data_IF_707521787597
#
_entry.id   IF_707521787597
#
_cell.length_a   1.000
_cell.length_b   1.000
_cell.length_c   1.000
_cell.angle_alpha   90.00
_cell.angle_beta   90.00
_cell.angle_gamma   90.00
#
_symmetry.space_group_name_H-M   'P 1'
#
loop_
_entity.id
_entity.type
_entity.pdbx_description
1 polymer ?
#
# COMPACT_ATOMS: atom_id res chain seq x y z
N UNK A 1 -11.40 10.98 14.49
CA UNK A 1 -10.95 9.55 15.89
C UNK A 1 -9.82 9.34 15.47
N UNK A 2 -8.62 10.10 15.77
CA UNK A 2 -7.46 9.41 15.65
C UNK A 2 -6.88 8.59 16.83
N UNK A 3 -7.30 6.75 16.09
CA UNK A 3 -6.34 5.83 17.02
C UNK A 3 -5.28 5.52 16.72
N UNK A 4 -4.33 5.54 17.63
CA UNK A 4 -2.89 5.83 17.60
C UNK A 4 -2.37 5.00 17.17
N UNK A 5 -1.01 5.87 16.72
CA UNK A 5 0.44 5.52 15.53
C UNK A 5 0.31 3.96 15.12
N UNK A 6 0.03 2.83 14.85
CA UNK A 6 0.21 1.89 14.59
C UNK A 6 -0.42 1.62 13.17
N UNK A 7 -0.68 2.64 12.37
CA UNK A 7 -0.62 2.49 10.98
C UNK A 7 0.72 3.29 10.17
N UNK A 8 2.06 3.95 11.21
CA UNK A 8 2.94 4.69 10.64
C UNK A 8 3.83 2.81 10.24
N UNK A 9 4.04 2.92 8.17
CA UNK A 9 4.54 2.21 7.74
C UNK A 9 4.32 0.88 7.66
N UNK A 10 3.64 0.03 7.10
CA UNK A 10 4.40 -1.12 6.56
C UNK A 10 5.09 -1.37 5.46
N UNK A 11 6.73 -2.01 6.31
CA UNK A 11 7.18 -2.13 4.57
C UNK A 11 6.82 -3.31 4.23
N UNK A 12 6.05 -3.29 3.52
CA UNK A 12 5.64 -4.38 1.94
C UNK A 12 6.84 -4.47 1.60
N UNK A 13 7.91 -5.46 1.95
CA UNK A 13 8.43 -6.25 1.73
C UNK A 13 7.23 -7.36 0.82
N UNK A 14 6.99 -7.16 -0.26
CA UNK A 14 5.75 -8.01 -0.95
C UNK A 14 5.56 -7.30 -2.70
N UNK A 15 6.87 -7.04 -2.91
CA UNK A 15 7.00 -7.11 -4.27
C UNK A 15 7.80 -8.34 -4.55
N UNK A 16 7.09 -9.19 -4.42
CA UNK A 16 7.70 -10.38 -5.70
C UNK A 16 7.38 -9.91 -6.79
N UNK A 17 8.34 -9.82 -7.72
CA UNK A 17 7.94 -9.13 -9.16
C UNK A 17 7.74 -10.70 -9.65
N UNK A 18 6.34 -10.93 -9.66
CA UNK A 18 5.63 -11.94 -10.61
C UNK A 18 6.52 -11.94 -12.25
N UNK A 19 7.27 -11.07 -12.39
CA UNK A 19 8.06 -11.00 -13.73
C UNK A 19 8.74 -12.63 -13.31
N UNK A 20 8.10 -13.94 -13.82
CA UNK A 20 8.28 -14.88 -14.27
C UNK A 20 9.56 -14.06 -15.69
N UNK A 21 10.44 -13.49 -15.67
CA UNK A 21 11.36 -13.48 -17.00
C UNK A 21 12.98 -14.66 -16.27
N UNK A 22 12.84 -15.87 -16.78
CA UNK A 22 14.35 -16.82 -16.31
C UNK A 22 15.16 -16.38 -16.58
N UNK A 23 15.91 -16.07 -15.41
CA UNK A 23 17.48 -16.70 -15.32
C UNK A 23 18.26 -14.85 -14.88
N UNK A 24 18.02 -14.82 -13.36
CA UNK A 24 19.27 -14.53 -12.87
C UNK A 24 19.11 -14.72 -11.60
N UNK A 25 19.57 -15.72 -10.95
CA UNK A 25 19.63 -15.73 -9.26
C UNK A 25 20.88 -15.51 -8.85
N UNK A 26 21.13 -14.11 -8.48
CA UNK A 26 22.62 -13.99 -7.72
C UNK A 26 22.39 -12.91 -6.94
N UNK A 27 21.30 -12.69 -6.40
CA UNK A 27 21.40 -11.01 -5.57
C UNK A 27 20.91 -11.25 -3.63
N UNK A 28 21.53 -12.42 -3.32
CA UNK A 28 21.89 -12.27 -1.94
C UNK A 28 23.32 -13.21 -1.55
N UNK A 29 23.81 -11.93 -1.74
CA UNK A 29 25.42 -12.28 -1.37
C UNK A 29 25.39 -13.02 0.03
N UNK A 30 25.99 -14.02 -0.14
CA UNK A 30 25.90 -15.28 1.15
C UNK A 30 26.92 -13.72 2.52
N UNK A 31 27.30 -13.29 3.48
CA UNK A 31 28.45 -12.99 4.04
C UNK A 31 29.48 -13.51 3.63
N UNK A 32 30.66 -13.16 3.21
CA UNK A 32 31.22 -13.30 2.65
C UNK A 32 32.38 -13.08 3.77
N UNK A 33 32.56 -14.40 4.55
CA UNK A 33 33.67 -14.54 5.53
C UNK A 33 35.00 -14.07 4.85
N UNK A 34 36.20 -13.02 5.72
CA UNK A 34 36.83 -12.97 5.34
C UNK A 34 37.95 -14.12 6.28
N UNK A 35 37.99 -15.05 5.45
CA UNK A 35 39.20 -15.75 5.86
C UNK A 35 40.46 -15.13 5.82
N UNK A 36 40.92 -14.72 6.77
CA UNK A 36 41.98 -14.25 7.57
C UNK A 36 43.02 -15.01 7.50
N UNK A 37 43.70 -15.95 6.58
CA UNK A 37 44.44 -16.57 6.16
C UNK A 37 46.17 -16.02 6.64
N UNK A 38 45.92 -16.05 8.30
CA UNK A 38 47.53 -16.51 8.72
C UNK A 38 48.06 -17.89 7.84
N UNK A 39 48.85 -17.47 7.64
CA UNK A 39 50.26 -17.99 7.05
C UNK A 39 51.41 -18.60 7.61
N UNK A 40 51.22 -19.33 8.33
CA UNK A 40 52.50 -19.76 9.10
C UNK A 40 52.74 -21.53 8.64
N UNK A 41 53.34 -22.35 8.41
CA UNK A 41 54.18 -23.31 8.52
C UNK A 41 53.93 -24.50 8.85
N UNK A 42 53.77 -25.23 7.86
CA UNK A 42 53.57 -26.37 7.45
C UNK A 42 54.29 -27.26 8.20
N UNK A 43 53.65 -28.88 8.78
CA UNK A 43 55.03 -29.63 9.22
C UNK A 43 53.51 -31.15 9.15
N UNK A 44 54.07 -31.64 8.66
CA UNK A 44 53.19 -33.35 8.20
C UNK A 44 53.17 -34.16 9.70
N UNK A 45 52.18 -35.19 9.70
CA UNK A 45 51.28 -35.88 10.48
C UNK A 45 50.29 -36.10 10.45
N UNK A 46 49.80 -37.45 10.34
CA UNK A 46 48.22 -37.55 10.15
C UNK A 46 47.88 -37.72 11.57
N UNK A 47 46.17 -38.01 11.77
CA UNK A 47 45.88 -37.99 13.36
C UNK A 47 44.19 -38.10 12.68
N UNK A 48 43.74 -38.99 13.61
CA UNK A 48 42.26 -39.29 13.44
C UNK A 48 41.37 -37.85 13.46
N UNK A 49 40.15 -37.77 13.18
CA UNK A 49 38.96 -37.02 13.18
C UNK A 49 38.61 -36.91 14.28
N UNK A 50 38.52 -36.45 15.18
CA UNK A 50 37.71 -36.30 16.42
C UNK A 50 36.86 -35.61 17.15
N UNK A 51 35.82 -36.22 17.50
CA UNK A 51 34.24 -35.28 17.36
C UNK A 51 34.03 -34.01 18.53
N UNK A 52 35.26 -33.78 18.74
CA UNK A 52 35.30 -32.54 19.98
C UNK A 52 35.25 -30.83 19.28
N UNK A 53 35.24 -30.97 18.01
CA UNK A 53 35.08 -29.24 17.38
C UNK A 53 33.65 -28.78 17.26
N UNK A 54 32.65 -29.17 18.20
CA UNK A 54 30.97 -28.54 18.68
C UNK A 54 31.13 -27.52 19.83
N UNK A 55 32.27 -27.67 20.43
CA UNK A 55 32.22 -26.87 21.72
C UNK A 55 32.81 -25.29 21.29
N UNK A 56 33.65 -24.81 20.43
CA UNK A 56 34.51 -23.79 20.05
C UNK A 56 33.78 -22.76 19.47
N UNK A 57 32.66 -23.37 18.42
CA UNK A 57 32.05 -22.65 17.89
C UNK A 57 30.63 -21.32 19.11
N UNK A 58 30.18 -22.10 20.24
CA UNK A 58 29.51 -21.66 21.05
C UNK A 58 30.59 -20.04 21.61
N UNK A 59 31.75 -20.21 21.96
CA UNK A 59 32.82 -19.53 22.92
C UNK A 59 33.04 -18.02 21.55
N UNK A 60 32.80 -18.35 20.66
CA UNK A 60 33.00 -17.08 19.63
C UNK A 60 31.97 -16.30 19.70
N UNK A 61 30.55 -16.76 20.32
CA UNK A 61 29.17 -16.47 20.18
C UNK A 61 29.50 -15.23 21.38
N UNK A 62 30.06 -15.22 22.24
CA UNK A 62 29.96 -14.58 23.96
C UNK A 62 31.12 -13.09 24.05
N UNK A 63 31.32 -13.11 22.77
CA UNK A 63 32.26 -11.36 22.69
C UNK A 63 31.92 -11.06 21.47
N UNK A 64 30.48 -11.08 21.22
CA UNK A 64 29.92 -9.96 20.74
C UNK A 64 29.64 -8.54 21.21
N UNK A 65 30.29 -7.91 21.00
CA UNK A 65 30.68 -6.51 22.03
C UNK A 65 29.07 -5.93 21.45
N UNK A 66 28.21 -5.22 22.26
CA UNK A 66 27.02 -4.63 22.58
C UNK A 66 26.96 -3.60 21.85
N UNK A 67 26.41 -3.76 20.21
CA UNK A 67 26.15 -2.91 19.36
C UNK A 67 25.35 -1.56 19.86
N UNK A 68 26.19 -0.63 20.04
CA UNK A 68 25.87 1.05 20.16
C UNK A 68 26.09 1.01 18.57
N UNK A 69 24.46 1.33 18.39
CA UNK A 69 24.12 1.97 17.17
C UNK A 69 24.39 3.42 17.32
N UNK A 70 25.78 3.91 16.54
CA UNK A 70 26.31 5.17 16.24
C UNK A 70 24.84 6.45 15.83
N UNK A 71 24.25 7.34 16.64
CA UNK A 71 23.55 8.23 16.20
C UNK A 71 24.49 9.31 15.61
N UNK A 72 24.58 9.19 14.57
CA UNK A 72 24.63 10.71 13.86
C UNK A 72 23.92 11.53 13.96
N UNK A 73 24.56 12.46 15.02
CA UNK A 73 24.09 13.70 15.48
C UNK A 73 24.45 14.81 14.47
N UNK A 74 25.29 14.63 14.16
CA UNK A 74 26.25 15.58 12.87
C UNK A 74 25.98 15.45 11.79
N UNK A 75 24.96 14.57 10.97
CA UNK A 75 24.69 14.01 9.58
C UNK A 75 24.02 15.41 8.95
N UNK A 76 24.76 15.45 7.72
CA UNK A 76 25.13 16.45 6.63
C UNK A 76 23.16 17.06 6.31
N UNK A 77 22.61 16.30 7.21
CA UNK A 77 20.71 17.19 6.98
C UNK A 77 20.87 17.82 8.03
N UNK A 78 21.61 18.20 9.19
CA UNK A 78 21.09 18.97 10.33
C UNK A 78 21.32 20.51 10.27
N UNK A 79 22.77 20.60 8.65
CA UNK A 79 23.42 22.00 8.87
C UNK A 79 23.02 22.65 7.44
N UNK A 80 21.59 22.70 6.63
CA UNK A 80 21.17 23.27 5.51
C UNK A 80 21.33 24.76 5.82
N UNK A 81 22.33 25.32 5.79
CA UNK A 81 22.29 27.15 6.18
C UNK A 81 21.18 27.67 4.85
N UNK A 82 21.64 27.07 3.68
CA UNK A 82 21.10 27.90 2.19
C UNK A 82 19.73 27.46 1.84
N UNK A 83 18.79 27.95 1.81
CA UNK A 83 17.65 27.70 1.42
C UNK A 83 17.46 26.52 0.36
N UNK A 84 16.12 26.05 0.13
CA UNK A 84 15.58 25.30 -0.94
C UNK A 84 16.35 25.08 -1.83
N UNK A 85 15.60 26.38 -2.66
CA UNK A 85 15.92 26.49 -4.33
C UNK A 85 17.33 27.33 -4.10
N UNK A 86 18.16 27.56 -3.37
CA UNK A 86 19.50 27.83 -4.03
C UNK A 86 20.48 26.56 -4.15
N UNK A 87 20.14 25.45 -2.87
CA UNK A 87 20.48 24.14 -2.69
C UNK A 87 20.10 23.14 -4.15
N UNK A 88 19.04 23.24 -4.47
CA UNK A 88 18.04 23.08 -5.53
C UNK A 88 19.00 22.92 -6.54
N UNK A 89 19.24 24.29 -7.25
CA UNK A 89 20.00 24.85 -8.28
C UNK A 89 21.47 25.15 -8.50
N UNK A 90 21.72 24.80 -7.44
CA UNK A 90 23.26 25.21 -7.24
C UNK A 90 24.34 23.72 -7.13
N UNK A 91 23.78 23.26 -6.57
CA UNK A 91 24.03 21.77 -6.05
C UNK A 91 23.82 20.80 -6.73
N UNK A 92 24.74 19.73 -7.23
CA UNK A 92 24.56 18.76 -8.24
C UNK A 92 23.63 17.99 -7.91
N UNK A 93 23.44 17.08 -6.11
CA UNK A 93 22.99 16.45 -5.38
C UNK A 93 21.65 17.27 -4.54
N UNK A 94 21.42 18.30 -4.84
CA UNK A 94 20.70 19.29 -4.05
C UNK A 94 19.46 18.84 -3.54
N UNK A 95 18.49 18.25 -4.85
CA UNK A 95 17.57 17.60 -4.83
C UNK A 95 17.51 16.15 -4.04
N UNK A 96 18.40 15.57 -4.13
CA UNK A 96 18.83 14.60 -3.51
C UNK A 96 18.57 14.86 -1.76
N UNK A 97 19.36 15.85 -1.59
CA UNK A 97 19.65 16.14 -0.32
C UNK A 97 18.32 16.59 0.71
N UNK A 98 17.66 17.63 -0.41
CA UNK A 98 16.28 18.19 -0.09
C UNK A 98 15.40 16.97 0.64
N UNK A 99 15.58 15.69 -0.46
CA UNK A 99 14.68 14.61 -0.36
C UNK A 99 14.96 13.98 1.11
N UNK A 100 15.78 13.80 1.29
CA UNK A 100 16.16 13.11 2.75
C UNK A 100 15.85 13.97 3.58
N UNK A 101 16.54 15.56 3.79
CA UNK A 101 16.06 16.06 4.68
C UNK A 101 14.26 16.30 5.54
N UNK A 102 13.34 16.38 4.05
CA UNK A 102 11.90 16.13 4.12
C UNK A 102 11.70 14.55 4.98
N UNK A 103 12.22 13.93 4.23
CA UNK A 103 12.30 12.17 4.75
C UNK A 103 12.74 12.28 6.30
N UNK A 104 13.87 12.80 7.06
CA UNK A 104 14.49 13.18 8.37
C UNK A 104 13.11 13.73 8.88
N UNK A 105 12.60 14.66 8.80
CA UNK A 105 11.76 15.26 9.40
C UNK A 105 10.62 14.86 9.49
N UNK A 106 10.08 14.05 8.67
CA UNK A 106 9.05 13.04 8.64
C UNK A 106 9.11 11.99 9.78
N UNK A 107 10.14 11.57 9.62
CA UNK A 107 10.48 10.01 10.49
C UNK A 107 10.59 10.78 11.96
N UNK A 108 10.90 12.28 12.26
CA UNK A 108 10.87 12.56 13.75
C UNK A 108 9.46 12.97 13.79
N UNK A 109 8.59 12.97 13.11
CA UNK A 109 7.36 13.14 13.74
C UNK A 109 7.20 14.90 13.32
N UNK A 110 7.99 15.57 12.98
CA UNK A 110 8.09 16.98 12.24
C UNK A 110 7.32 17.27 10.89
N UNK A 111 5.96 17.05 10.99
CA UNK A 111 5.14 16.98 9.43
C UNK A 111 5.18 18.53 9.56
N UNK A 112 4.94 19.69 9.89
CA UNK A 112 4.93 21.03 9.62
C UNK A 112 5.75 21.00 9.03
N UNK A 113 7.61 20.53 9.05
CA UNK A 113 8.70 21.54 8.50
C UNK A 113 8.74 20.28 7.23
N UNK A 114 8.43 18.65 7.30
CA UNK A 114 8.50 18.02 5.99
C UNK A 114 7.44 18.65 5.02
N UNK A 115 6.31 18.75 5.40
CA UNK A 115 5.78 19.72 4.55
C UNK A 115 6.04 21.16 4.35
N UNK A 116 6.73 21.43 4.89
CA UNK A 116 6.94 23.03 4.31
C UNK A 116 8.54 22.80 3.19
N UNK A 117 9.26 21.89 3.64
CA UNK A 117 10.34 21.19 2.59
C UNK A 117 9.59 20.70 1.16
N UNK A 118 8.72 20.04 1.30
CA UNK A 118 8.51 19.50 0.47
C UNK A 118 7.41 19.95 -0.72
N UNK A 119 6.34 21.03 0.29
CA UNK A 119 6.01 21.74 -1.04
C UNK A 119 6.84 23.03 -1.64
N UNK A 120 7.72 23.40 -1.01
CA UNK A 120 8.87 24.61 -1.31
C UNK A 120 9.65 23.36 -3.10
N UNK A 121 9.88 22.30 -2.48
CA UNK A 121 10.96 20.80 -3.28
C UNK A 121 9.76 21.18 -4.67
N UNK A 122 8.37 20.95 -4.71
CA UNK A 122 7.33 20.65 -5.67
C UNK A 122 7.44 21.90 -6.04
N UNK A 123 7.26 23.28 -5.74
CA UNK A 123 6.98 24.42 -6.16
C UNK A 123 8.62 24.93 -7.26
N UNK A 124 9.67 24.68 -6.54
CA UNK A 124 10.72 24.97 -7.23
C UNK A 124 11.34 23.90 -8.39
N UNK A 125 10.28 23.03 -8.67
CA UNK A 125 10.76 21.99 -10.21
C UNK A 125 9.19 22.88 -10.92
N UNK A 126 8.50 22.84 -10.47
CA UNK A 126 7.33 23.75 -11.20
C UNK A 126 7.93 25.14 -12.05
N UNK A 127 8.32 25.81 -11.10
CA UNK A 127 8.56 27.26 -11.42
C UNK A 127 9.85 26.92 -12.43
N UNK A 128 11.01 26.13 -12.28
CA UNK A 128 12.04 25.53 -13.17
C UNK A 128 11.44 24.72 -14.74
N UNK A 129 10.54 23.76 -14.76
CA UNK A 129 9.62 23.59 -15.95
C UNK A 129 9.05 24.72 -16.87
N UNK A 130 8.18 25.62 -16.07
CA UNK A 130 7.43 27.06 -16.79
C UNK A 130 8.72 27.26 -17.08
N UNK A 131 10.03 27.79 -16.80
CA UNK A 131 10.88 28.52 -17.23
C UNK A 131 11.61 28.05 -18.45
N UNK A 132 11.16 26.59 -18.76
CA UNK A 132 11.70 26.06 -19.99
C UNK A 132 10.62 26.01 -21.45
N UNK A 133 9.32 26.13 -20.54
CA UNK A 133 8.81 25.86 -21.78
C UNK A 133 8.34 27.82 -22.97
N UNK A 134 8.74 28.49 -22.10
CA UNK A 134 9.29 29.70 -22.66
C UNK A 134 9.85 29.71 -23.48
N UNK A 135 11.22 29.09 -23.21
CA UNK A 135 12.16 29.22 -24.14
C UNK A 135 12.34 28.67 -25.38
N UNK A 136 11.47 27.43 -25.72
CA UNK A 136 10.98 26.70 -27.29
C UNK A 136 10.29 27.24 -27.86
N UNK A 137 9.17 28.22 -28.10
CA UNK A 137 7.89 28.87 -28.65
C UNK A 137 7.92 29.60 -29.41
N UNK A 138 9.38 29.74 -30.09
CA UNK A 138 9.39 30.87 -31.16
C UNK A 138 9.70 30.07 -32.72
N UNK A 139 9.11 28.74 -32.81
CA UNK A 139 9.51 28.50 -33.83
C UNK A 139 8.71 28.30 -34.76
N UNK A 140 7.39 28.28 -34.63
CA UNK A 140 6.25 28.35 -35.21
C UNK A 140 6.49 28.75 -36.64
N UNK A 141 7.38 27.88 -37.43
CA UNK A 141 7.10 28.46 -39.02
C UNK A 141 5.83 27.42 -39.58
N UNK A 142 4.61 28.22 -40.35
CA UNK A 142 3.65 27.76 -40.70
C UNK A 142 3.64 27.04 -41.66
N UNK A 143 3.17 25.36 -41.28
CA UNK A 143 2.44 24.74 -42.55
C UNK A 143 2.06 22.95 -41.48
N UNK A 144 1.00 22.56 -42.25
CA UNK A 144 0.56 21.35 -42.18
C UNK A 144 0.26 20.51 -40.78
N UNK A 145 -1.27 20.12 -40.33
CA UNK A 145 -1.85 19.34 -39.66
C UNK A 145 -1.24 18.00 -39.51
N UNK A 146 -1.30 17.80 -38.14
CA UNK A 146 -1.11 16.56 -37.76
C UNK A 146 -1.31 16.04 -36.48
N UNK A 147 -2.24 15.32 -36.06
CA UNK A 147 -3.50 14.90 -34.61
C UNK A 147 -2.22 14.77 -33.83
N UNK A 148 -2.96 15.34 -32.43
CA UNK A 148 -2.10 15.38 -31.12
C UNK A 148 -2.04 14.38 -30.43
N UNK A 149 -0.64 13.29 -30.20
CA UNK A 149 -0.54 12.50 -29.22
C UNK A 149 0.25 13.27 -28.23
N UNK A 150 0.77 12.78 -27.10
CA UNK A 150 1.96 12.68 -26.08
C UNK A 150 2.83 11.72 -26.45
N UNK A 151 3.70 12.07 -27.06
CA UNK A 151 4.97 11.05 -27.50
C UNK A 151 5.77 11.35 -26.52
N UNK A 152 6.16 10.42 -25.72
CA UNK A 152 7.49 9.94 -25.20
C UNK A 152 8.45 10.31 -25.76
N UNK A 153 9.44 11.23 -25.90
CA UNK A 153 10.76 10.97 -26.50
C UNK A 153 11.44 10.19 -25.99
N UNK A 154 11.76 9.04 -27.15
CA UNK A 154 13.19 7.73 -26.24
C UNK A 154 13.83 8.34 -27.80
N UNK A 155 15.46 7.93 -27.57
CA UNK A 155 16.22 7.65 -28.36
C UNK A 155 17.04 8.89 -28.61
N UNK A 156 18.35 9.53 -27.31
CA UNK A 156 19.66 9.61 -27.61
C UNK A 156 20.35 10.05 -29.16
N UNK A 157 20.49 11.19 -29.13
CA UNK A 157 21.48 11.73 -29.80
C UNK A 157 22.23 12.24 -29.25
N UNK A 158 23.68 12.00 -28.86
CA UNK A 158 24.83 12.67 -28.23
C UNK A 158 25.48 14.17 -29.03
N UNK A 159 24.65 14.75 -28.31
CA UNK A 159 25.06 16.56 -29.20
C UNK A 159 26.30 16.94 -27.66
N UNK A 160 27.71 16.26 -28.23
CA UNK A 160 28.70 17.06 -27.62
C UNK A 160 29.23 18.23 -28.18
N UNK A 161 29.03 19.68 -27.52
CA UNK A 161 29.79 21.09 -27.75
C UNK A 161 29.17 21.69 -26.67
N UNK A 162 30.10 22.25 -25.91
CA UNK A 162 29.47 22.91 -24.77
C UNK A 162 29.27 24.59 -24.99
N UNK A 163 28.29 24.99 -24.31
CA UNK A 163 28.54 26.27 -23.70
C UNK A 163 28.00 26.12 -22.14
N UNK A 164 28.56 26.72 -21.69
CA UNK A 164 28.55 26.66 -19.77
C UNK A 164 27.52 27.71 -19.66
N UNK A 165 26.30 27.86 -19.63
CA UNK A 165 25.42 28.38 -19.27
C UNK A 165 24.49 27.23 -18.09
N UNK A 166 24.62 27.65 -16.84
CA UNK A 166 24.35 27.13 -15.35
C UNK A 166 22.61 27.20 -15.60
N UNK A 167 22.19 26.84 -14.82
CA UNK A 167 22.30 25.72 -13.71
C UNK A 167 21.72 24.11 -13.44
N UNK A 168 22.37 23.65 -12.84
CA UNK A 168 21.79 21.75 -13.28
C UNK A 168 20.86 22.22 -11.86
N UNK A 169 19.26 21.61 -12.74
CA UNK A 169 18.33 21.00 -11.92
C UNK A 169 17.81 19.89 -12.79
N UNK A 170 18.50 18.77 -12.45
CA UNK A 170 18.08 17.52 -13.41
C UNK A 170 17.23 16.71 -12.58
N UNK A 171 16.38 17.22 -12.15
CA UNK A 171 15.58 16.25 -11.52
C UNK A 171 14.04 17.12 -11.83
N UNK A 172 12.99 16.00 -12.65
CA UNK A 172 11.76 15.80 -13.19
C UNK A 172 10.72 15.33 -12.49
N UNK A 173 11.09 14.56 -11.31
CA UNK A 173 10.08 13.65 -10.59
C UNK A 173 9.85 14.27 -9.39
N UNK A 174 8.84 14.78 -9.14
CA UNK A 174 8.36 15.82 -8.05
C UNK A 174 7.50 14.40 -7.36
N UNK A 175 6.82 13.53 -7.53
CA UNK A 175 5.90 12.32 -7.04
C UNK A 175 6.20 11.76 -5.66
N UNK A 176 7.13 11.65 -5.73
CA UNK A 176 7.61 11.18 -4.29
C UNK A 176 7.75 12.54 -3.16
N UNK A 177 7.72 13.80 -3.80
CA UNK A 177 7.63 14.67 -2.56
C UNK A 177 6.16 15.18 -2.35
N UNK A 178 5.42 15.29 -3.75
CA UNK A 178 3.88 14.77 -3.55
C UNK A 178 3.20 14.15 -2.71
N UNK A 179 3.77 12.91 -2.79
CA UNK A 179 3.45 11.78 -1.79
C UNK A 179 3.64 12.30 -0.16
N UNK A 180 4.82 12.61 -0.07
CA UNK A 180 5.35 13.14 1.00
C UNK A 180 4.18 14.16 1.82
N UNK A 181 4.29 15.66 0.79
CA UNK A 181 3.53 16.35 0.85
C UNK A 181 1.69 15.92 1.75
N UNK A 182 1.41 15.20 0.60
CA UNK A 182 -0.22 14.30 0.84
C UNK A 182 -0.39 13.13 2.57
N UNK A 183 1.12 12.79 2.50
CA UNK A 183 0.98 12.07 3.99
C UNK A 183 1.04 13.22 5.28
N UNK A 184 1.57 14.11 4.85
CA UNK A 184 2.05 15.23 5.65
C UNK A 184 1.11 16.14 6.38
N UNK A 185 0.00 16.37 5.18
CA UNK A 185 -1.24 16.85 5.30
C UNK A 185 -2.14 16.04 6.13
N UNK A 186 -2.38 14.60 6.10
CA UNK A 186 -3.36 13.59 6.36
C UNK A 186 -2.51 13.87 8.21
N UNK A 187 -1.64 13.85 8.50
CA UNK A 187 -0.64 13.47 9.90
C UNK A 187 -0.99 14.93 10.57
N UNK A 188 -1.39 16.14 9.91
CA UNK A 188 -1.59 17.62 10.30
C UNK A 188 -3.16 17.95 10.30
N UNK A 189 -4.16 16.29 9.87
CA UNK A 189 -5.65 16.62 9.58
C UNK A 189 -5.94 17.64 8.93
N UNK A 190 -5.20 18.04 8.00
CA UNK A 190 -5.75 18.82 6.84
C UNK A 190 -6.05 17.92 5.44
N UNK A 191 -7.36 16.94 5.78
CA UNK A 191 -7.54 16.08 4.65
C UNK A 191 -8.06 16.86 3.03
N UNK A 192 -8.58 17.72 3.57
CA UNK A 192 -8.96 18.92 2.35
C UNK A 192 -8.52 19.06 1.68
N UNK A 193 -6.76 19.62 1.92
CA UNK A 193 -5.63 20.01 1.15
C UNK A 193 -4.95 18.78 0.51
N UNK A 194 -5.31 17.17 1.13
CA UNK A 194 -4.82 16.51 0.98
C UNK A 194 -5.06 15.62 -0.13
N UNK A 195 -6.62 16.32 -0.64
CA UNK A 195 -7.45 15.59 -1.58
C UNK A 195 -6.86 16.29 -3.17
N UNK A 196 -6.37 17.68 -2.85
CA UNK A 196 -6.34 18.32 -4.35
C UNK A 196 -4.77 17.64 -4.62
N UNK A 197 -3.86 16.95 -3.72
CA UNK A 197 -2.94 16.49 -4.43
C UNK A 197 -3.28 15.35 -4.53
N UNK A 198 -3.64 14.56 -4.35
CA UNK A 198 -4.06 12.79 -4.84
C UNK A 198 -5.13 13.45 -5.72
N UNK A 199 -5.76 13.93 -6.12
CA UNK A 199 -6.30 14.13 -7.47
C UNK A 199 -5.29 14.22 -8.76
N UNK A 200 -4.20 15.33 -8.19
CA UNK A 200 -3.07 15.14 -9.12
C UNK A 200 -2.19 13.75 -9.47
N UNK A 201 -2.19 12.99 -8.57
CA UNK A 201 -1.43 11.62 -8.62
C UNK A 201 -2.14 10.59 -9.11
N UNK A 202 -1.08 11.32 -10.65
CA UNK A 202 -1.77 10.07 -11.36
C UNK A 202 -1.11 8.10 -11.75
N UNK A 203 -0.09 7.96 -10.72
CA UNK A 203 0.21 6.87 -10.68
C UNK A 203 -0.07 5.59 -10.26
N UNK A 204 -0.15 4.60 -10.84
CA UNK A 204 -0.84 3.22 -10.73
C UNK A 204 -0.19 2.09 -9.53
N UNK A 205 1.13 2.80 -8.66
CA UNK A 205 1.60 2.23 -7.72
C UNK A 205 1.01 1.63 -6.67
N UNK A 206 1.36 0.77 -5.94
CA UNK A 206 0.77 0.07 -4.53
C UNK A 206 -0.01 1.60 -4.01
N UNK A 207 1.49 2.07 -3.42
CA UNK A 207 1.55 3.21 -2.27
C UNK A 207 0.55 4.15 -2.42
N UNK A 208 0.54 4.25 -3.65
CA UNK A 208 -0.34 5.51 -4.02
C UNK A 208 -1.99 5.51 -4.15
N UNK A 209 -2.09 3.82 -4.74
CA UNK A 209 -3.61 3.50 -4.14
C UNK A 209 -3.59 3.66 -2.79
N UNK A 210 -3.25 2.80 -1.81
CA UNK A 210 -3.55 2.74 -0.91
C UNK A 210 -3.74 4.84 0.01
N UNK A 211 -2.31 5.73 -0.70
CA UNK A 211 -2.63 6.43 0.12
C UNK A 211 -3.61 7.00 -0.48
N UNK A 212 -4.10 7.49 -2.08
CA UNK A 212 -5.10 8.18 -2.44
C UNK A 212 -6.44 7.63 -1.56
N UNK A 213 -6.22 6.28 -1.13
CA UNK A 213 -7.71 5.28 -0.80
C UNK A 213 -8.02 6.04 0.59
N UNK A 214 -6.74 6.19 1.31
CA UNK A 214 -6.66 6.48 2.89
C UNK A 214 -7.20 7.82 2.84
N UNK A 215 -6.75 9.18 1.56
CA UNK A 215 -6.99 10.38 1.92
C UNK A 215 -8.64 10.72 1.46
N UNK A 216 -8.87 9.88 0.63
CA UNK A 216 -10.41 9.92 -0.17
C UNK A 216 -11.20 9.58 1.08
N UNK A 217 -11.50 8.66 2.05
CA UNK A 217 -11.72 7.83 2.97
C UNK A 217 -11.99 8.55 4.05
N UNK A 218 -10.73 9.29 4.58
CA UNK A 218 -10.49 10.65 5.17
C UNK A 218 -11.53 11.96 5.41
N UNK A 219 -11.67 12.50 3.84
CA UNK A 219 -12.52 13.30 3.52
C UNK A 219 -14.19 12.98 2.91
N UNK A 220 -14.29 11.79 3.33
CA UNK A 220 -15.94 11.07 3.10
C UNK A 220 -16.22 10.56 1.26
N UNK A 221 -14.82 10.93 0.73
CA UNK A 221 -15.25 10.50 -0.56
C UNK A 221 -14.97 8.51 -1.06
N UNK A 222 -15.78 7.65 0.07
CA UNK A 222 -15.63 7.16 0.03
C UNK A 222 -16.02 6.49 -1.68
N UNK A 223 -16.79 6.62 -2.64
CA UNK A 223 -16.85 5.73 -3.53
C UNK A 223 -14.97 6.14 -4.91
N UNK A 224 -14.49 7.16 -4.25
CA UNK A 224 -13.24 7.25 -5.02
C UNK A 224 -12.28 6.34 -4.45
N UNK A 225 -12.33 6.61 -3.32
CA UNK A 225 -11.55 5.52 -2.43
C UNK A 225 -11.86 4.15 -2.89
N UNK A 226 -12.93 3.43 -2.78
CA UNK A 226 -13.56 2.26 -3.62
C UNK A 226 -12.88 2.16 -4.90
N UNK A 227 -12.91 2.75 -5.32
CA UNK A 227 -12.78 2.58 -7.37
C UNK A 227 -11.10 2.48 -7.31
N UNK A 228 -10.34 3.79 -6.47
CA UNK A 228 -9.10 3.75 -6.46
C UNK A 228 -8.50 2.02 -6.07
N UNK A 229 -8.99 1.69 -4.63
CA UNK A 229 -8.61 0.19 -4.69
C UNK A 229 -9.16 -0.98 -5.70
N UNK A 230 -10.26 -0.89 -6.06
CA UNK A 230 -10.80 -2.07 -7.42
C UNK A 230 -9.90 -2.01 -8.18
N UNK A 231 -9.55 -0.51 -8.76
CA UNK A 231 -8.57 -0.85 -10.51
C UNK A 231 -7.16 -1.22 -9.63
N UNK A 232 -6.66 -1.02 -8.35
CA UNK A 232 -5.60 -1.67 -8.05
C UNK A 232 -5.46 -3.34 -8.13
N UNK A 233 -6.45 -3.57 -7.62
CA UNK A 233 -7.11 -4.99 -7.47
C UNK A 233 -7.00 -5.84 -8.44
N UNK A 234 -7.77 -4.97 -9.61
CA UNK A 234 -7.61 -6.02 -10.94
C UNK A 234 -5.96 -5.92 -11.53
N UNK A 235 -5.42 -5.26 -11.24
CA UNK A 235 -3.74 -5.56 -11.19
C UNK A 235 -2.91 -6.47 -10.78
N UNK A 236 -3.70 -6.85 -9.31
CA UNK A 236 -3.17 -7.48 -8.58
C UNK A 236 -4.34 -8.30 -7.72
N UNK A 237 -4.54 -9.44 -8.12
CA UNK A 237 -5.85 -10.47 -7.22
C UNK A 237 -5.58 -10.87 -5.91
N UNK A 238 -4.26 -10.85 -5.43
CA UNK A 238 -4.25 -11.52 -4.63
C UNK A 238 -3.55 -10.94 -3.33
N UNK A 239 -3.58 -9.44 -3.11
CA UNK A 239 -3.37 -8.55 -2.09
C UNK A 239 -4.25 -8.48 -0.99
N UNK A 240 -4.50 -9.51 0.06
CA UNK A 240 -5.00 -9.12 1.34
C UNK A 240 -5.41 -7.62 1.62
N UNK A 241 -4.29 -6.86 1.64
CA UNK A 241 -4.64 -5.34 2.20
C UNK A 241 -5.33 -4.66 1.84
N UNK A 242 -5.42 -4.91 0.27
CA UNK A 242 -6.46 -4.21 -0.70
C UNK A 242 -7.69 -4.29 0.01
N UNK A 243 -8.10 -5.75 0.02
CA UNK A 243 -9.30 -6.73 0.76
C UNK A 243 -9.61 -5.91 1.76
N UNK A 244 -8.87 -5.58 2.82
CA UNK A 244 -8.87 -5.14 4.43
C UNK A 244 -9.17 -3.50 3.98
N UNK A 245 -8.54 -2.57 2.90
CA UNK A 245 -8.65 -1.39 3.08
C UNK A 245 -10.19 -1.24 2.74
N UNK A 246 -10.65 -1.79 1.30
CA UNK A 246 -12.40 -2.24 1.08
C UNK A 246 -12.82 -2.53 1.96
N UNK A 247 -12.66 -3.38 3.13
CA UNK A 247 -13.68 -3.60 3.98
C UNK A 247 -14.05 -2.45 5.29
N UNK A 248 -12.68 -1.83 5.36
CA UNK A 248 -13.04 -0.46 5.97
C UNK A 248 -13.15 0.69 5.38
N UNK A 249 -12.87 0.93 4.09
CA UNK A 249 -13.81 1.89 3.56
C UNK A 249 -15.26 1.92 3.99
N UNK A 250 -15.72 0.88 3.11
CA UNK A 250 -17.24 0.55 3.20
C UNK A 250 -17.88 0.58 4.76
N UNK A 251 -17.32 0.14 5.32
CA UNK A 251 -17.30 0.03 6.64
C UNK A 251 -17.65 2.01 7.11
N UNK A 252 -17.07 2.37 7.10
CA UNK A 252 -16.79 3.86 7.69
C UNK A 252 -17.84 4.60 6.47
N UNK A 253 -18.00 4.53 5.23
CA UNK A 253 -19.10 4.61 4.49
C UNK A 253 -20.50 4.31 5.12
N UNK A 254 -20.89 2.92 5.51
CA UNK A 254 -22.08 2.26 6.38
C UNK A 254 -22.36 3.41 7.82
N UNK A 255 -21.15 3.90 8.39
CA UNK A 255 -21.08 4.91 10.03
C UNK A 255 -21.64 6.02 9.55
N UNK A 256 -21.03 6.71 8.25
CA UNK A 256 -21.39 8.37 8.06
C UNK A 256 -22.61 8.65 7.32
N UNK A 257 -23.25 7.67 6.96
CA UNK A 257 -24.20 7.63 6.41
C UNK A 257 -25.32 7.51 7.31
N UNK A 258 -25.10 7.24 8.73
CA UNK A 258 -26.30 7.24 9.56
C UNK A 258 -26.18 8.70 9.88
N UNK A 259 -24.97 9.30 10.42
CA UNK A 259 -25.40 11.07 10.95
C UNK A 259 -25.73 11.70 9.87
N UNK A 260 -25.55 11.76 8.74
CA UNK A 260 -25.66 12.89 7.86
C UNK A 260 -27.75 12.95 8.02
N UNK A 261 -28.48 12.13 8.90
CA UNK A 261 -29.98 11.78 8.17
C UNK A 261 -30.59 12.70 9.72
N UNK A 262 -29.80 13.06 10.76
CA UNK A 262 -30.05 13.87 11.96
C UNK A 262 -30.04 15.21 11.54
N UNK A 263 -29.06 15.81 10.92
CA UNK A 263 -28.94 17.11 11.32
C UNK A 263 -29.42 18.04 10.09
N UNK A 264 -30.81 17.79 8.87
CA UNK A 264 -30.82 18.41 7.89
C UNK A 264 -31.79 19.16 8.58
N UNK A 265 -31.78 20.49 8.76
CA UNK A 265 -32.31 21.88 9.29
C UNK A 265 -30.92 22.90 8.79
N UNK A 266 -31.21 23.58 7.91
CA UNK A 266 -30.56 24.66 7.26
C UNK A 266 -28.96 25.28 7.11
N UNK A 267 -28.26 24.32 6.21
CA UNK A 267 -27.52 24.97 5.48
C UNK A 267 -27.01 24.30 3.96
N UNK A 268 -27.25 25.28 2.97
CA UNK A 268 -27.77 25.32 1.39
C UNK A 268 -25.87 25.36 1.08
N UNK A 269 -25.92 24.74 -0.29
CA UNK A 269 -25.70 25.04 -1.36
C UNK A 269 -24.05 25.16 -1.47
N UNK A 270 -23.19 24.01 -1.56
CA UNK A 270 -21.98 24.34 -1.98
C UNK A 270 -21.27 22.74 -1.89
N UNK A 271 -22.41 21.37 -1.71
CA UNK A 271 -22.00 19.80 -2.83
C UNK A 271 -22.42 19.20 -3.16
N UNK A 272 -23.85 19.59 -4.33
CA UNK A 272 -24.40 19.28 -4.72
C UNK A 272 -23.65 18.50 -6.16
N UNK A 273 -24.16 17.68 -7.19
CA UNK A 273 -23.09 16.90 -8.23
C UNK A 273 -21.84 16.09 -7.73
N UNK A 274 -22.38 14.96 -7.43
CA UNK A 274 -22.26 13.67 -8.20
C UNK A 274 -21.88 12.26 -7.72
N UNK A 275 -22.29 11.07 -8.26
CA UNK A 275 -22.84 9.77 -8.27
C UNK A 275 -23.47 9.21 -6.50
N UNK A 276 -24.18 8.72 -6.93
CA UNK A 276 -24.86 7.74 -6.28
C UNK A 276 -23.86 7.06 -4.91
N UNK A 277 -24.46 8.36 -3.92
CA UNK A 277 -23.86 7.82 -2.31
C UNK A 277 -24.16 6.83 -2.32
N UNK A 278 -23.03 5.39 -1.15
CA UNK A 278 -23.66 4.95 -1.30
C UNK A 278 -24.21 4.53 0.54
N UNK A 279 -24.37 5.92 0.85
CA UNK A 279 -24.99 7.04 2.11
C UNK A 279 -26.58 7.43 2.07
N UNK A 280 -27.65 7.56 1.07
CA UNK A 280 -28.37 8.02 0.89
C UNK A 280 -29.70 7.33 1.14
N UNK A 281 -29.70 6.18 1.26
CA UNK A 281 -30.77 5.07 1.58
C UNK A 281 -30.28 4.05 2.73
N UNK A 282 -31.07 3.59 3.54
CA UNK A 282 -31.32 2.78 4.64
C UNK A 282 -30.73 1.69 3.47
N UNK A 283 -31.06 1.00 2.28
CA UNK A 283 -30.89 -0.11 1.63
C UNK A 283 -29.64 0.20 1.64
N UNK A 284 -28.76 1.25 0.83
CA UNK A 284 -27.53 1.57 0.72
C UNK A 284 -26.48 1.20 1.49
N UNK A 285 -26.78 1.38 2.89
CA UNK A 285 -26.12 1.47 4.50
C UNK A 285 -25.97 0.14 4.69
N UNK A 286 -27.04 -0.29 4.51
CA UNK A 286 -27.42 -2.22 4.89
C UNK A 286 -26.13 -2.92 3.71
N UNK A 287 -26.18 -2.42 2.43
CA UNK A 287 -25.20 -3.27 1.67
C UNK A 287 -23.82 -2.64 1.39
N UNK A 288 -23.64 -1.68 1.99
CA UNK A 288 -22.25 -1.18 2.18
C UNK A 288 -21.74 -2.05 3.52
N UNK A 289 -22.36 -2.35 5.00
CA UNK A 289 -22.11 -3.13 5.22
C UNK A 289 -22.01 -4.64 5.19
N UNK A 290 -22.51 -5.10 3.93
CA UNK A 290 -22.47 -6.47 3.61
C UNK A 290 -21.43 -6.50 2.74
N UNK A 291 -20.86 -5.50 2.01
CA UNK A 291 -20.01 -5.35 1.56
C UNK A 291 -18.38 -5.42 2.07
N UNK A 292 -18.46 -4.54 3.30
CA UNK A 292 -17.46 -4.49 4.11
C UNK A 292 -17.18 -5.96 4.79
N UNK A 293 -17.89 -6.81 4.97
CA UNK A 293 -17.88 -7.93 5.33
C UNK A 293 -17.27 -9.47 4.61
N UNK A 294 -17.90 -9.03 3.10
CA UNK A 294 -17.32 -9.84 1.98
C UNK A 294 -15.81 -9.79 1.96
N UNK A 295 -15.80 -8.28 1.91
CA UNK A 295 -14.32 -7.64 2.00
C UNK A 295 -13.18 -7.96 3.11
N UNK A 296 -13.79 -8.24 3.92
CA UNK A 296 -12.92 -8.70 5.08
C UNK A 296 -12.44 -10.29 5.18
N UNK A 297 -13.51 -11.06 5.31
CA UNK A 297 -13.60 -12.44 5.12
C UNK A 297 -12.66 -12.88 3.61
N UNK A 298 -12.64 -12.21 2.91
CA UNK A 298 -11.36 -12.28 1.50
C UNK A 298 -10.35 -12.06 1.72
N UNK A 299 -10.12 -10.86 2.86
CA UNK A 299 -8.80 -10.52 3.01
C UNK A 299 -8.06 -11.44 4.08
N UNK A 300 -9.06 -12.14 5.32
CA UNK A 300 -8.93 -13.39 6.32
C UNK A 300 -8.62 -14.43 5.00
N UNK A 301 -9.41 -15.11 4.31
CA UNK A 301 -8.86 -16.09 3.25
C UNK A 301 -7.71 -16.09 2.35
N UNK A 302 -7.13 -14.71 2.17
CA UNK A 302 -5.82 -14.53 1.28
C UNK A 302 -5.01 -14.67 2.43
N UNK A 303 -5.39 -13.87 3.49
CA UNK A 303 -4.15 -14.15 4.93
C UNK A 303 -3.67 -15.91 5.05
N UNK A 304 -4.73 -16.31 5.39
CA UNK A 304 -4.48 -17.99 5.61
C UNK A 304 -3.96 -18.56 4.47
N UNK A 305 -4.48 -18.41 3.35
CA UNK A 305 -3.74 -19.12 2.02
C UNK A 305 -1.73 -18.71 2.14
N UNK A 306 -1.89 -17.64 2.39
CA UNK A 306 -0.81 -16.96 2.40
C UNK A 306 0.80 -17.70 3.00
N UNK A 307 1.72 -17.62 2.30
CA UNK A 307 3.19 -18.40 2.81
C UNK A 307 3.45 -17.51 4.19
N UNK A 308 2.77 -16.78 4.64
CA UNK A 308 3.73 -16.29 5.88
C UNK A 308 3.27 -16.96 7.34
N UNK A 309 2.07 -17.51 7.10
CA UNK A 309 1.96 -18.55 8.14
C UNK A 309 2.68 -19.98 8.02
N UNK A 310 3.59 -19.90 7.14
CA UNK A 310 4.89 -21.16 7.34
C UNK A 310 5.86 -20.49 7.82
N UNK A 311 6.58 -19.48 7.77
CA UNK A 311 7.46 -18.73 7.47
C UNK A 311 7.48 -18.44 9.63
N UNK A 312 8.56 -18.90 9.86
CA UNK A 312 8.85 -18.52 11.08
C UNK A 312 9.26 -17.17 11.65
N UNK A 313 10.01 -16.19 11.37
CA UNK A 313 10.41 -14.73 11.41
C UNK A 313 8.89 -14.28 11.44
N UNK A 314 8.21 -14.47 10.51
CA UNK A 314 6.91 -13.75 10.43
C UNK A 314 5.73 -14.25 10.87
N UNK A 315 6.03 -14.91 11.75
CA UNK A 315 4.65 -16.34 12.53
C UNK A 315 4.27 -14.91 13.21
N UNK A 316 4.76 -14.11 13.92
CA UNK A 316 3.91 -12.91 15.25
C UNK A 316 3.51 -11.82 14.63
N UNK A 317 3.93 -11.15 13.45
CA UNK A 317 3.52 -10.58 12.55
C UNK A 317 1.96 -10.94 11.65
N UNK A 318 2.11 -12.13 11.21
CA UNK A 318 0.96 -13.03 10.94
C UNK A 318 -0.11 -12.67 11.48
N UNK A 319 0.15 -13.33 12.84
CA UNK A 319 -0.98 -13.80 13.94
C UNK A 319 -1.06 -12.42 14.68
N UNK A 320 -0.31 -11.37 14.70
CA UNK A 320 -0.94 -9.85 14.98
C UNK A 320 -2.17 -9.46 13.97
N UNK A 321 -1.92 -9.64 12.38
CA UNK A 321 -2.47 -9.15 11.33
C UNK A 321 -3.97 -9.66 11.63
N UNK A 322 -3.59 -11.42 11.47
CA UNK A 322 -4.61 -11.96 11.55
C UNK A 322 -5.68 -11.86 12.89
N UNK A 323 -5.51 -11.88 13.93
CA UNK A 323 -6.23 -11.17 15.43
C UNK A 323 -6.86 -9.90 14.83
N UNK A 324 -6.06 -9.23 14.01
CA UNK A 324 -6.72 -7.38 13.72
C UNK A 324 -7.62 -7.54 12.86
N UNK A 325 -7.97 -8.75 11.22
CA UNK A 325 -8.91 -8.98 10.76
C UNK A 325 -9.88 -9.91 11.39
N UNK A 326 -9.45 -10.44 12.22
CA UNK A 326 -10.99 -11.37 13.30
C UNK A 326 -11.50 -10.12 13.79
N UNK A 327 -10.92 -9.22 14.32
CA UNK A 327 -11.45 -8.09 15.53
C UNK A 327 -12.29 -7.58 14.53
N UNK A 328 -12.05 -6.85 13.44
CA UNK A 328 -12.66 -6.24 12.39
C UNK A 328 -13.81 -7.22 11.74
N UNK A 329 -13.56 -8.02 11.81
CA UNK A 329 -14.56 -9.47 11.29
C UNK A 329 -16.24 -9.52 12.53
N UNK A 330 -15.62 -9.58 13.47
CA UNK A 330 -16.76 -9.45 14.42
C UNK A 330 -17.58 -8.10 14.31
N UNK A 331 -16.73 -7.12 14.18
CA UNK A 331 -17.79 -5.44 14.52
C UNK A 331 -18.57 -5.59 13.03
N UNK A 332 -17.91 -6.14 11.71
CA UNK A 332 -18.78 -6.10 10.89
C UNK A 332 -20.03 -6.90 10.54
N UNK A 333 -19.48 -8.49 11.28
CA UNK A 333 -20.83 -9.21 11.37
C UNK A 333 -22.15 -8.85 12.27
N UNK A 334 -21.56 -7.57 13.41
CA UNK A 334 -22.21 -7.25 14.38
C UNK A 334 -23.19 -6.01 13.27
N UNK A 335 -22.57 -5.82 12.89
CA UNK A 335 -23.07 -4.58 11.50
C UNK A 335 -24.18 -5.19 10.67
N UNK A 336 -23.53 -5.95 10.40
CA UNK A 336 -24.71 -6.91 9.64
C UNK A 336 -25.85 -7.48 10.26
N UNK A 337 -25.98 -7.40 11.43
CA UNK A 337 -27.05 -8.25 12.16
C UNK A 337 -26.42 -9.73 12.64
N UNK A 338 -25.59 -10.26 12.10
CA UNK A 338 -24.98 -11.87 12.83
C UNK A 338 -24.93 -11.87 14.22
N UNK A 339 -25.42 -12.92 14.44
CA UNK A 339 -25.41 -13.38 15.97
C UNK A 339 -23.79 -13.63 15.81
N UNK A 340 -23.53 -13.11 17.38
CA UNK A 340 -22.50 -13.78 17.90
C UNK A 340 -22.51 -15.30 18.21
N UNK A 341 -22.02 -16.16 17.85
CA UNK A 341 -21.83 -17.51 18.11
C UNK A 341 -21.17 -18.00 19.18
N UNK A 342 -21.57 -18.66 20.34
CA UNK A 342 -20.66 -18.98 21.25
C UNK A 342 -19.80 -19.43 21.19
N UNK A 343 -18.27 -19.61 21.38
CA UNK A 343 -17.34 -20.20 20.76
C UNK A 343 -17.30 -21.93 21.61
N UNK A 344 -18.14 -22.91 20.52
CA UNK A 344 -18.30 -24.32 21.36
C UNK A 344 -16.88 -25.06 20.79
N UNK A 345 -16.73 -26.26 21.44
CA UNK A 345 -16.03 -26.99 21.20
C UNK A 345 -15.37 -27.49 19.61
N UNK A 346 -16.15 -27.12 19.09
CA UNK A 346 -15.43 -27.97 17.77
C UNK A 346 -15.97 -27.01 16.12
N UNK A 347 -14.41 -26.02 16.12
CA UNK A 347 -13.73 -24.88 15.16
C UNK A 347 -14.24 -25.66 13.74
N UNK A 348 -14.37 -26.72 13.31
CA UNK A 348 -14.44 -27.13 12.21
C UNK A 348 -16.19 -27.20 11.59
N UNK A 349 -16.84 -27.54 12.40
CA UNK A 349 -18.18 -27.97 12.41
C UNK A 349 -18.86 -26.24 12.49
N UNK A 350 -18.39 -25.28 13.11
CA UNK A 350 -19.15 -24.01 13.20
C UNK A 350 -18.62 -23.21 12.01
N UNK A 351 -17.27 -23.29 11.70
CA UNK A 351 -16.75 -22.89 10.40
C UNK A 351 -17.86 -23.24 9.17
N UNK A 352 -17.76 -24.43 8.86
CA UNK A 352 -18.67 -24.66 7.52
C UNK A 352 -20.22 -24.16 7.79
N UNK A 353 -20.70 -24.16 9.14
CA UNK A 353 -21.43 -23.23 9.06
C UNK A 353 -22.01 -21.80 8.93
N UNK A 354 -21.18 -21.22 9.83
CA UNK A 354 -20.39 -19.84 9.35
C UNK A 354 -20.35 -19.44 8.07
N UNK A 355 -19.77 -20.35 7.10
CA UNK A 355 -20.20 -20.17 5.82
C UNK A 355 -21.37 -20.27 5.04
N UNK A 356 -22.13 -21.29 5.45
CA UNK A 356 -23.41 -21.41 5.33
C UNK A 356 -24.02 -20.20 5.53
N UNK A 357 -24.10 -20.08 6.92
CA UNK A 357 -25.07 -18.26 7.16
C UNK A 357 -24.02 -17.09 6.65
N UNK A 358 -22.95 -16.81 6.12
CA UNK A 358 -22.49 -15.69 5.03
C UNK A 358 -22.99 -15.50 3.73
N UNK A 359 -23.06 -16.86 3.00
CA UNK A 359 -23.73 -17.01 1.90
C UNK A 359 -25.31 -17.12 1.90
N UNK A 360 -25.90 -17.29 2.82
CA UNK A 360 -27.88 -16.93 3.15
C UNK A 360 -28.06 -15.67 3.35
N UNK A 361 -27.17 -15.15 4.43
CA UNK A 361 -27.54 -13.99 5.00
C UNK A 361 -26.42 -12.08 4.15
N UNK A 362 -25.39 -12.68 3.71
CA UNK A 362 -24.75 -11.67 2.83
C UNK A 362 -24.84 -11.57 1.79
N UNK A 363 -24.25 -12.89 0.96
CA UNK A 363 -23.62 -12.84 -0.29
C UNK A 363 -25.09 -12.77 -0.88
N UNK A 364 -26.11 -13.17 -0.56
CA UNK A 364 -27.30 -13.83 -1.62
C UNK A 364 -27.76 -12.40 -1.62
N UNK A 365 -28.16 -11.26 -0.48
CA UNK A 365 -28.71 -10.64 -0.70
C UNK A 365 -27.90 -9.54 -1.29
N UNK A 366 -26.75 -9.51 -0.93
CA UNK A 366 -25.71 -8.27 -2.21
C UNK A 366 -25.82 -9.08 -3.25
N UNK A 367 -25.79 -10.22 -4.12
CA UNK A 367 -26.00 -10.27 -5.42
C UNK A 367 -27.58 -9.88 -5.79
N UNK A 368 -28.46 -9.87 -4.43
CA UNK A 368 -29.99 -9.28 -5.26
C UNK A 368 -29.76 -7.88 -5.69
N UNK A 369 -29.22 -7.24 -3.90
CA UNK A 369 -28.45 -5.60 -4.77
C UNK A 369 -28.11 -5.60 -5.79
N UNK A 370 -26.98 -6.14 -6.41
CA UNK A 370 -26.14 -6.18 -7.37
C UNK A 370 -27.17 -6.41 -9.07
N UNK A 371 -28.23 -7.09 -8.92
CA UNK A 371 -29.06 -7.46 -9.88
C UNK A 371 -30.24 -6.15 -10.25
N UNK A 372 -30.12 -5.86 -9.08
CA UNK A 372 -31.39 -5.02 -8.97
C UNK A 372 -30.93 -3.31 -9.71
N UNK A 373 -29.39 -2.98 -9.27
CA UNK A 373 -28.18 -2.06 -9.87
C UNK A 373 -28.53 -2.37 -11.13
N UNK A 374 -28.14 -3.38 -11.56
CA UNK A 374 -27.98 -3.83 -13.02
C UNK A 374 -29.19 -3.76 -13.94
N UNK A 375 -30.29 -3.91 -13.34
CA UNK A 375 -31.41 -3.54 -13.97
C UNK A 375 -31.80 -1.81 -14.15
N UNK A 376 -31.44 -1.33 -13.08
CA UNK A 376 -31.64 0.50 -12.64
C UNK A 376 -30.46 0.72 -14.04
N UNK A 377 -29.38 0.12 -14.06
CA UNK A 377 -28.24 0.69 -15.09
C UNK A 377 -28.78 0.30 -16.52
N UNK A 378 -29.54 -0.25 -16.69
CA UNK A 378 -29.63 -0.35 -18.02
C UNK A 378 -30.86 0.72 -18.70
N UNK A 379 -31.18 1.05 -17.58
CA UNK A 379 -32.82 2.17 -18.30
C UNK A 379 -31.63 3.61 -19.02
N UNK A 380 -32.38 3.43 -20.38
CA UNK A 380 -31.91 4.67 -21.11
C UNK A 380 -31.78 6.35 -20.68
N UNK A 381 -30.65 6.17 -19.69
CA UNK A 381 -30.46 7.58 -19.02
C UNK A 381 -28.78 8.45 -19.76
N UNK A 382 -29.19 9.20 -19.69
CA UNK A 382 -27.84 10.15 -20.67
C UNK A 382 -26.63 9.83 -19.95
N UNK A 383 -25.57 9.78 -20.68
CA UNK A 383 -24.41 8.66 -20.38
C UNK A 383 -23.22 9.16 -19.03
N UNK A 384 -23.00 8.02 -18.38
CA UNK A 384 -21.77 7.91 -17.91
C UNK A 384 -21.84 8.19 -15.88
N UNK A 385 -23.01 8.77 -15.61
CA UNK A 385 -22.87 8.99 -14.35
C UNK A 385 -23.16 7.81 -13.02
N UNK A 386 -23.51 6.91 -13.60
CA UNK A 386 -24.20 6.21 -12.67
C UNK A 386 -23.39 4.51 -13.03
N UNK A 387 -22.28 4.26 -13.49
CA UNK A 387 -21.37 3.21 -14.08
C UNK A 387 -20.48 2.41 -13.11
N UNK A 388 -19.90 3.11 -11.84
CA UNK A 388 -19.16 3.36 -11.16
C UNK A 388 -19.19 2.04 -9.85
N UNK A 389 -20.67 2.91 -9.42
CA UNK A 389 -20.72 1.85 -7.98
C UNK A 389 -20.87 0.41 -8.39
N UNK A 390 -21.22 0.03 -10.07
CA UNK A 390 -22.13 -1.30 -10.14
C UNK A 390 -20.48 -1.61 -10.51
N UNK A 391 -19.53 -1.37 -10.77
CA UNK A 391 -18.27 -2.07 -11.30
C UNK A 391 -17.92 -2.74 -9.95
N UNK A 392 -17.51 -1.48 -8.77
CA UNK A 392 -17.08 -1.83 -7.27
C UNK A 392 -17.97 -3.30 -6.52
N UNK A 393 -19.19 -3.14 -6.46
CA UNK A 393 -19.87 -3.84 -6.29
C UNK A 393 -19.97 -5.35 -6.78
N UNK A 394 -19.72 -5.29 -7.85
CA UNK A 394 -20.00 -6.50 -9.28
C UNK A 394 -18.14 -7.41 -8.55
N UNK A 395 -17.58 -6.10 -8.61
CA UNK A 395 -15.94 -6.74 -8.32
C UNK A 395 -16.20 -7.58 -6.89
N UNK A 396 -16.38 -6.93 -5.75
CA UNK A 396 -16.60 -7.38 -4.36
C UNK A 396 -17.66 -8.89 -4.37
N UNK A 397 -19.10 -8.43 -4.68
CA UNK A 397 -19.38 -10.09 -4.72
C UNK A 397 -19.26 -11.09 -5.68
N UNK A 398 -18.64 -11.22 -6.49
CA UNK A 398 -17.95 -12.31 -7.44
C UNK A 398 -16.95 -12.71 -7.61
N UNK A 399 -16.00 -11.71 -6.50
CA UNK A 399 -14.92 -12.53 -5.13
C UNK A 399 -15.34 -13.56 -4.68
N UNK A 400 -16.60 -13.59 -3.97
CA UNK A 400 -16.70 -14.33 -2.84
C UNK A 400 -17.22 -16.09 -3.42
N UNK A 401 -16.42 -17.05 -3.21
CA UNK A 401 -16.37 -18.33 -3.94
C UNK A 401 -16.35 -19.39 -2.51
N UNK A 402 -17.69 -20.16 -2.21
CA UNK A 402 -18.00 -20.55 -0.58
C UNK A 402 -16.64 -21.84 -0.80
N UNK A 403 -16.32 -22.40 -2.20
CA UNK A 403 -15.62 -23.72 -2.46
C UNK A 403 -14.15 -23.46 -1.93
N UNK A 404 -13.70 -21.95 -2.36
CA UNK A 404 -12.46 -21.44 -1.98
C UNK A 404 -12.08 -20.91 -0.80
N UNK A 405 -13.04 -20.64 0.28
CA UNK A 405 -13.46 -20.21 1.45
C UNK A 405 -13.38 -21.71 2.62
N UNK A 406 -13.97 -22.86 2.24
CA UNK A 406 -14.24 -23.66 2.83
C UNK A 406 -12.86 -24.75 2.90
N UNK A 407 -12.02 -24.96 1.75
CA UNK A 407 -10.90 -25.41 1.60
C UNK A 407 -9.62 -24.68 2.47
N UNK A 408 -10.34 -23.09 3.00
CA UNK A 408 -8.90 -22.80 3.31
C UNK A 408 -8.84 -22.70 4.96
N UNK A 409 -10.21 -23.34 5.21
CA UNK A 409 -10.70 -23.52 6.60
C UNK A 409 -9.93 -24.90 6.96
N UNK A 410 -9.86 -25.97 6.17
CA UNK A 410 -9.67 -27.36 5.84
C UNK A 410 -7.84 -27.31 6.13
N UNK A 411 -7.16 -26.08 5.93
CA UNK A 411 -5.52 -26.11 5.96
C UNK A 411 -5.20 -25.65 7.28
N UNK A 412 -5.70 -26.70 8.30
CA UNK A 412 -4.66 -26.34 9.36
C UNK A 412 -3.60 -26.93 9.14
N UNK A 413 -2.46 -26.18 10.06
CA UNK A 413 -1.08 -25.76 9.89
C UNK A 413 -1.16 -27.57 10.43
N UNK A 414 -0.28 -28.03 9.84
CA UNK A 414 -0.34 -29.83 9.93
C UNK A 414 0.58 -29.99 10.84
N UNK A 415 -0.21 -30.41 12.18
CA UNK A 415 0.33 -31.31 13.79
C UNK A 415 1.89 -31.60 13.11
N UNK A 416 2.66 -30.58 14.05
CA UNK A 416 4.30 -31.12 13.88
C UNK A 416 3.82 -32.91 13.80
N UNK A 417 3.94 -33.36 12.89
CA UNK A 417 4.19 -35.26 13.06
C UNK A 417 5.48 -35.46 12.50
N UNK A 418 6.71 -34.76 14.19
CA UNK A 418 7.27 -35.48 14.32
C UNK A 418 8.46 -35.77 13.15
N UNK A 419 8.48 -34.70 12.41
CA UNK A 419 9.45 -35.05 10.95
C UNK A 419 11.30 -34.31 11.29
N UNK A 420 11.65 -35.56 12.19
CA UNK A 420 12.99 -35.80 12.13
C UNK A 420 13.74 -35.81 10.64
N UNK A 421 13.10 -36.04 9.49
CA UNK A 421 14.11 -35.59 8.45
C UNK A 421 13.79 -34.45 7.89
N UNK A 422 15.23 -33.75 7.83
CA UNK A 422 15.81 -32.39 7.66
C UNK A 422 15.77 -32.66 5.38
N UNK A 423 14.53 -31.38 4.82
CA UNK A 423 14.54 -31.94 3.50
C UNK A 423 15.75 -30.71 3.25
N UNK A 424 16.14 -31.58 2.55
CA UNK A 424 17.58 -30.77 1.68
C UNK A 424 16.61 -29.74 0.56
N UNK A 425 17.07 -28.74 0.87
CA UNK A 425 16.40 -27.26 -0.13
C UNK A 425 17.13 -27.06 -1.17
N UNK A 426 17.52 -28.58 -1.90
CA UNK A 426 18.49 -28.64 -3.07
C UNK A 426 18.11 -29.05 -4.63
N UNK A 427 16.59 -29.29 -4.56
CA UNK A 427 15.89 -29.62 -5.62
C UNK A 427 14.72 -28.80 -5.68
N UNK A 428 14.42 -27.85 -6.25
CA UNK A 428 12.91 -26.68 -6.62
C UNK A 428 13.91 -25.85 -8.15
#
# INVERSE_FOLDING_TARGET
>A
MASDDDNDFPFAFGATSDNEDEGDDGLFCAPKAKVTTNDSTRAAGGSSFSSSSRNATMDILKEQERYEAQIDEEGWFHHIEKPIRELMLQDKNGATKVKMQADYCYMLHRYQEALDIAQEYCRVVAENEAGHSVASGDNTDTSNGGTGGMQRSGTGTHSTNGAETGGILKVTDTKEMQEMVARCLLKLNRPGEAVTIADGLVSQETSIAFLKANIYTAVGRYNDAAITLVEYQRSRSSNYAVWKALGECFHEASIHSSRANDNTTSSTLLHDISAISLSSTGHQRHLASLLALISILRARHLMRVSVWSQVSYASERYQREMTAIEAQRSIYEKACGLSSMKESQNEFSEEAMRIQEYETEVVTPSREALQQLKRTSNAPQDNNACFFPLVVVEMVVNSWDPQLIEHSALQLPAEDKDQTAEPSVRSK
#
